data_IF_998934957502
#
_entry.id   IF_998934957502
#
_cell.length_a   1.000
_cell.length_b   1.000
_cell.length_c   1.000
_cell.angle_alpha   90.00
_cell.angle_beta   90.00
_cell.angle_gamma   90.00
#
_symmetry.space_group_name_H-M   'P 1'
#
loop_
_entity.id
_entity.type
_entity.pdbx_description
1 polymer ?
#
# COMPACT_ATOMS: atom_id res chain seq x y z
N UNK A 1 36.03 13.96 0.04
CA UNK A 1 34.75 14.37 0.18
C UNK A 1 33.54 13.03 0.14
N UNK A 2 33.18 12.74 1.74
CA UNK A 2 32.44 12.04 1.78
C UNK A 2 30.68 12.15 1.38
N UNK A 3 30.70 11.19 0.69
CA UNK A 3 29.01 11.15 -0.03
C UNK A 3 28.04 11.50 0.92
N UNK A 4 27.12 12.31 0.67
CA UNK A 4 26.39 12.70 1.23
C UNK A 4 24.73 11.15 1.69
N UNK A 5 25.35 10.49 2.45
CA UNK A 5 24.48 9.46 3.22
C UNK A 5 23.01 10.11 3.09
N UNK A 6 21.86 9.12 2.73
CA UNK A 6 20.73 9.17 3.20
C UNK A 6 20.06 9.81 4.08
N UNK A 7 21.24 9.60 5.43
CA UNK A 7 20.73 10.00 6.56
C UNK A 7 20.67 11.31 6.68
N UNK A 8 22.65 11.78 6.47
CA UNK A 8 22.54 13.46 6.24
C UNK A 8 21.81 13.98 5.24
N UNK A 9 21.31 13.61 4.18
CA UNK A 9 19.87 14.41 3.69
C UNK A 9 18.51 14.23 4.39
N UNK A 10 18.23 13.62 4.89
CA UNK A 10 17.14 13.54 5.99
C UNK A 10 17.22 14.66 7.22
N UNK A 11 18.69 14.43 8.20
CA UNK A 11 18.55 15.20 8.34
C UNK A 11 18.91 16.55 8.48
N UNK A 12 19.43 17.17 7.11
CA UNK A 12 19.28 18.54 6.85
C UNK A 12 17.65 18.55 6.15
N UNK A 13 16.74 18.14 5.82
CA UNK A 13 15.57 18.51 5.42
C UNK A 13 14.86 18.64 7.14
N UNK A 14 15.16 18.13 7.67
CA UNK A 14 14.21 18.15 9.12
C UNK A 14 14.81 19.41 9.64
N UNK A 15 15.89 19.65 9.54
CA UNK A 15 16.63 21.17 10.24
C UNK A 15 16.20 22.51 8.95
N UNK A 16 15.83 22.26 7.62
CA UNK A 16 15.70 23.51 6.79
C UNK A 16 13.66 23.38 7.61
N UNK A 17 12.93 22.43 7.60
CA UNK A 17 11.06 22.51 8.20
C UNK A 17 11.12 23.13 9.40
N UNK A 18 12.03 22.24 10.02
CA UNK A 18 12.21 23.12 11.61
C UNK A 18 12.24 24.59 11.84
N UNK A 19 13.58 24.88 10.97
CA UNK A 19 13.67 26.43 11.25
C UNK A 19 12.90 27.18 10.56
N UNK A 20 12.25 26.74 8.99
CA UNK A 20 10.98 27.35 8.27
C UNK A 20 10.03 27.35 8.99
N UNK A 21 9.38 26.78 10.05
CA UNK A 21 7.93 26.39 10.74
C UNK A 21 8.71 27.48 11.95
N UNK A 22 10.00 27.54 12.73
CA UNK A 22 10.33 28.48 13.95
C UNK A 22 10.25 30.25 12.89
N UNK A 23 10.88 30.13 11.65
CA UNK A 23 10.91 31.41 10.96
C UNK A 23 9.50 31.79 10.97
N UNK A 24 8.84 31.02 10.66
CA UNK A 24 7.12 31.09 10.29
C UNK A 24 6.36 31.56 11.81
N UNK A 25 6.69 31.23 12.73
CA UNK A 25 6.19 31.56 14.22
C UNK A 25 6.88 32.78 14.74
N UNK A 26 7.90 32.89 14.00
CA UNK A 26 8.56 34.29 14.82
C UNK A 26 7.64 35.84 14.27
N UNK A 27 7.63 35.12 12.72
CA UNK A 27 6.65 36.19 11.71
C UNK A 27 5.64 36.46 11.91
N UNK A 28 4.91 35.62 12.93
CA UNK A 28 3.34 35.92 13.15
C UNK A 28 3.68 36.25 14.53
N UNK A 29 4.43 36.92 15.11
CA UNK A 29 5.16 37.22 16.67
C UNK A 29 4.31 36.21 17.73
N UNK A 30 4.61 34.81 17.18
CA UNK A 30 4.12 33.73 18.67
C UNK A 30 5.19 34.19 19.54
N UNK A 31 5.02 34.60 21.07
CA UNK A 31 5.75 34.23 21.90
C UNK A 31 5.83 33.31 22.99
N UNK A 32 4.69 32.79 22.76
CA UNK A 32 4.62 31.67 23.87
C UNK A 32 5.17 29.68 22.87
N UNK A 33 6.33 29.19 23.43
CA UNK A 33 6.29 27.95 23.19
C UNK A 33 5.37 27.18 22.42
N UNK A 34 4.55 26.82 23.45
CA UNK A 34 3.16 26.22 22.84
C UNK A 34 2.72 26.76 21.77
N UNK A 35 2.97 28.00 21.73
CA UNK A 35 1.54 28.78 20.56
C UNK A 35 2.47 28.49 18.48
N UNK A 36 4.08 28.53 19.32
CA UNK A 36 4.92 28.26 18.16
C UNK A 36 5.03 26.90 17.59
N UNK A 37 4.81 25.66 18.63
CA UNK A 37 4.75 24.53 18.30
C UNK A 37 2.80 24.05 17.64
N UNK A 38 2.17 25.12 18.07
CA UNK A 38 0.83 24.81 16.88
C UNK A 38 1.31 25.69 15.35
N UNK A 39 1.29 26.42 15.53
CA UNK A 39 2.06 27.13 13.86
C UNK A 39 2.93 26.41 13.39
N UNK A 40 3.66 25.98 13.96
CA UNK A 40 4.65 24.85 13.25
C UNK A 40 3.83 23.61 12.76
N UNK A 41 3.39 23.23 13.77
CA UNK A 41 2.18 22.07 13.12
C UNK A 41 1.20 22.32 11.70
N UNK A 42 0.57 23.28 12.31
CA UNK A 42 0.00 24.01 10.75
C UNK A 42 0.94 23.99 9.45
N UNK A 43 2.03 24.75 9.58
CA UNK A 43 3.21 24.73 8.53
C UNK A 43 3.59 23.23 8.25
N UNK A 44 3.43 22.54 8.85
CA UNK A 44 4.05 20.88 8.42
C UNK A 44 2.66 20.53 7.67
N UNK A 45 1.76 20.50 8.06
CA UNK A 45 0.16 20.05 7.63
C UNK A 45 0.05 20.56 6.10
N UNK A 46 0.73 22.18 6.02
CA UNK A 46 0.49 22.89 4.72
C UNK A 46 1.41 22.03 3.75
N UNK A 47 2.68 21.55 4.29
CA UNK A 47 3.66 20.85 3.34
C UNK A 47 3.19 19.43 2.57
N UNK A 48 2.19 19.14 3.66
CA UNK A 48 1.45 17.44 3.43
C UNK A 48 0.10 17.81 2.50
N UNK A 49 -0.56 19.11 2.29
CA UNK A 49 -1.35 19.71 2.04
C UNK A 49 -1.65 18.95 0.19
N UNK A 50 -0.84 19.76 -0.55
CA UNK A 50 -0.78 19.32 -2.11
C UNK A 50 -0.88 18.10 -2.51
N UNK A 51 -0.74 16.98 -1.78
CA UNK A 51 -0.69 15.63 -1.54
C UNK A 51 -2.64 15.09 -1.67
N UNK A 52 -2.38 15.58 -0.35
CA UNK A 52 -3.40 15.54 -0.01
C UNK A 52 -5.22 16.09 -0.58
N UNK A 53 -4.97 17.07 -1.23
CA UNK A 53 -6.21 18.03 -2.09
C UNK A 53 -5.83 17.42 -3.21
N UNK A 54 -4.88 16.63 -4.25
CA UNK A 54 -4.42 16.17 -4.96
C UNK A 54 -5.11 14.59 -4.93
N UNK A 55 -5.00 14.06 -3.79
CA UNK A 55 -5.84 12.63 -3.39
C UNK A 55 -7.63 13.06 -3.58
N UNK A 56 -7.78 13.90 -2.99
CA UNK A 56 -9.17 14.41 -2.74
C UNK A 56 -9.93 14.70 -4.36
N UNK A 57 -8.92 14.99 -5.60
CA UNK A 57 -9.28 14.98 -6.90
C UNK A 57 -9.12 13.89 -7.65
N UNK A 58 -8.71 13.22 -6.82
CA UNK A 58 -8.84 12.02 -8.07
C UNK A 58 -10.11 10.72 -7.36
N UNK A 59 -9.98 11.02 -6.21
CA UNK A 59 -11.36 10.24 -5.86
C UNK A 59 -12.81 10.83 -6.35
N UNK A 60 -13.05 12.13 -6.61
CA UNK A 60 -14.21 12.72 -6.71
C UNK A 60 -14.07 11.75 -8.54
N UNK A 61 -12.72 12.65 -9.01
CA UNK A 61 -12.90 11.67 -10.35
C UNK A 61 -13.53 10.29 -10.80
N UNK A 62 -12.50 9.62 -9.40
CA UNK A 62 -13.20 8.03 -9.56
C UNK A 62 -14.92 8.22 -9.32
N UNK A 63 -15.11 8.95 -8.54
CA UNK A 63 -16.90 8.82 -8.25
C UNK A 63 -17.59 9.19 -9.67
N UNK A 64 -16.92 10.06 -10.26
CA UNK A 64 -17.73 10.68 -11.45
C UNK A 64 -17.49 9.40 -12.67
N UNK A 65 -16.62 8.75 -12.77
CA UNK A 65 -16.27 7.46 -13.55
C UNK A 65 -17.35 6.21 -13.08
N UNK A 66 -17.71 6.02 -11.77
CA UNK A 66 -18.37 4.99 -11.50
C UNK A 66 -19.70 4.36 -12.25
N UNK A 67 -20.49 5.56 -12.90
CA UNK A 67 -22.04 5.67 -13.30
C UNK A 67 -21.16 4.89 -14.88
N UNK A 68 -20.60 4.95 -15.62
CA UNK A 68 -20.01 5.18 -17.02
C UNK A 68 -19.67 3.29 -16.60
N UNK A 69 -18.54 3.25 -15.74
CA UNK A 69 -18.55 1.60 -15.19
C UNK A 69 -19.26 0.63 -14.87
N UNK A 70 -20.21 0.64 -14.19
CA UNK A 70 -21.39 0.22 -13.99
C UNK A 70 -22.07 -0.25 -15.23
N UNK A 71 -22.30 0.57 -16.14
CA UNK A 71 -22.93 0.36 -16.86
C UNK A 71 -22.27 -0.94 -18.15
N UNK A 72 -20.76 -0.46 -18.01
CA UNK A 72 -19.97 -1.56 -18.77
C UNK A 72 -20.24 -3.47 -17.98
N UNK A 73 -20.59 -3.09 -16.71
CA UNK A 73 -20.48 -4.18 -15.60
C UNK A 73 -21.94 -4.51 -16.03
N UNK A 74 -22.98 -4.10 -15.96
CA UNK A 74 -24.21 -4.61 -16.43
C UNK A 74 -23.84 -5.79 -17.63
N UNK A 75 -23.35 -4.76 -19.19
CA UNK A 75 -23.58 -6.04 -19.98
C UNK A 75 -21.98 -6.99 -19.66
N UNK A 76 -20.99 -6.85 -18.91
CA UNK A 76 -20.58 -8.28 -18.12
C UNK A 76 -21.26 -9.00 -17.46
N UNK A 77 -22.22 -9.00 -16.66
CA UNK A 77 -23.12 -9.40 -16.09
C UNK A 77 -23.88 -10.47 -16.99
N UNK A 78 -25.18 -9.79 -18.14
CA UNK A 78 -25.24 -10.48 -18.80
C UNK A 78 -24.90 -11.40 -19.93
N UNK A 79 -23.40 -11.29 -20.26
CA UNK A 79 -23.03 -12.55 -20.82
C UNK A 79 -22.34 -13.67 -19.39
N UNK A 80 -22.14 -13.08 -18.46
CA UNK A 80 -21.42 -14.49 -17.34
C UNK A 80 -22.26 -15.11 -17.08
N UNK A 81 -23.74 -14.75 -16.61
CA UNK A 81 -25.01 -15.04 -16.15
C UNK A 81 -25.31 -16.10 -16.98
N UNK A 82 -25.44 -15.60 -17.93
CA UNK A 82 -26.25 -16.37 -19.18
C UNK A 82 -25.67 -17.62 -19.27
N UNK A 83 -26.70 -18.71 -18.88
CA UNK A 83 -26.88 -19.80 -18.69
C UNK A 83 -26.18 -21.22 -19.78
N UNK A 84 -25.73 -19.97 -20.94
CA UNK A 84 -25.22 -21.29 -21.79
C UNK A 84 -23.83 -20.52 -22.40
N UNK A 85 -23.16 -19.68 -21.65
CA UNK A 85 -22.22 -18.95 -21.53
C UNK A 85 -21.15 -19.60 -21.46
N UNK A 86 -20.34 -20.10 -22.69
CA UNK A 86 -18.98 -20.87 -22.84
C UNK A 86 -18.00 -20.42 -21.62
N UNK A 87 -16.79 -20.94 -20.94
CA UNK A 87 -15.46 -20.15 -20.26
C UNK A 87 -15.04 -19.58 -20.90
N UNK A 88 -14.87 -19.91 -22.26
CA UNK A 88 -14.18 -18.54 -23.26
C UNK A 88 -14.55 -17.69 -23.09
N UNK A 89 -16.16 -17.12 -23.76
CA UNK A 89 -17.17 -15.68 -23.61
C UNK A 89 -16.84 -15.30 -22.53
N UNK A 90 -16.70 -15.89 -21.03
CA UNK A 90 -16.96 -15.33 -19.68
C UNK A 90 -15.03 -14.60 -19.89
N UNK A 91 -13.99 -15.23 -20.32
CA UNK A 91 -12.82 -15.24 -20.35
C UNK A 91 -12.48 -13.44 -21.29
N UNK A 92 -13.44 -13.60 -22.24
CA UNK A 92 -13.39 -12.58 -23.54
C UNK A 92 -14.08 -11.30 -22.70
N UNK A 93 -15.39 -11.70 -22.16
CA UNK A 93 -15.93 -10.46 -21.56
C UNK A 93 -15.59 -9.62 -20.05
N UNK A 94 -14.51 -10.69 -19.17
CA UNK A 94 -13.67 -10.33 -18.37
C UNK A 94 -12.71 -9.33 -19.13
N UNK A 95 -12.46 -9.80 -20.35
CA UNK A 95 -10.62 -8.76 -21.12
C UNK A 95 -11.45 -7.42 -21.28
N UNK A 96 -12.46 -7.46 -21.69
CA UNK A 96 -13.58 -6.34 -22.52
C UNK A 96 -13.82 -5.70 -21.39
N UNK A 97 -14.60 -6.14 -20.29
CA UNK A 97 -14.77 -5.16 -18.80
C UNK A 97 -13.51 -4.38 -18.75
N UNK A 98 -11.97 -5.08 -18.22
CA UNK A 98 -10.91 -4.56 -18.27
C UNK A 98 -10.44 -3.53 -19.11
N UNK A 99 -10.55 -3.73 -20.14
CA UNK A 99 -10.08 -2.74 -21.20
C UNK A 99 -11.12 -1.59 -21.04
N UNK A 100 -12.23 -1.85 -20.92
CA UNK A 100 -13.58 -0.66 -20.84
C UNK A 100 -12.70 0.06 -19.35
N UNK A 101 -12.71 -0.42 -18.32
CA UNK A 101 -12.52 0.00 -17.15
C UNK A 101 -11.12 0.88 -17.17
N UNK A 102 -10.12 0.75 -17.98
CA UNK A 102 -9.19 1.24 -18.17
C UNK A 102 -9.18 2.48 -19.16
N UNK A 103 -10.00 1.95 -20.57
CA UNK A 103 -10.59 3.46 -20.95
C UNK A 103 -11.28 4.19 -20.37
N UNK A 104 -12.36 3.85 -19.46
CA UNK A 104 -12.87 5.07 -18.82
C UNK A 104 -12.02 5.59 -18.21
N UNK A 105 -11.44 5.13 -16.63
CA UNK A 105 -10.05 5.55 -15.81
C UNK A 105 -9.39 6.80 -16.74
N UNK A 106 -8.72 6.56 -18.03
CA UNK A 106 -8.10 7.03 -18.68
C UNK A 106 -8.87 8.53 -19.03
N UNK A 107 -10.34 8.36 -19.40
CA UNK A 107 -10.99 9.41 -19.83
C UNK A 107 -11.32 9.93 -18.71
N UNK A 108 -11.14 9.47 -17.55
CA UNK A 108 -11.05 10.73 -16.18
C UNK A 108 -10.00 11.05 -15.56
N UNK A 109 -8.84 11.20 -16.29
CA UNK A 109 -7.26 10.60 -15.88
C UNK A 109 -6.77 10.40 -14.50
N UNK A 110 -7.36 8.80 -14.03
CA UNK A 110 -7.64 8.57 -12.35
C UNK A 110 -6.75 7.01 -12.60
N UNK A 111 -6.82 6.39 -11.09
CA UNK A 111 -6.77 5.29 -11.24
C UNK A 111 -6.43 4.91 -10.03
N UNK A 112 -6.92 3.21 -9.18
CA UNK A 112 -6.67 3.44 -8.22
C UNK A 112 -5.37 3.57 -7.31
N UNK A 113 -4.44 3.59 -8.00
CA UNK A 113 -2.90 3.73 -7.43
C UNK A 113 -2.94 5.60 -7.22
N UNK A 114 -3.86 6.64 -8.04
CA UNK A 114 -4.22 7.58 -7.85
C UNK A 114 -4.75 8.58 -6.64
N UNK A 115 -5.78 7.06 -6.60
CA UNK A 115 -6.48 7.40 -5.57
C UNK A 115 -6.16 6.99 -4.07
N UNK A 116 -4.63 6.61 -3.53
CA UNK A 116 -4.49 5.83 -2.72
C UNK A 116 -3.20 6.51 -2.05
N UNK A 117 -2.02 6.57 -3.13
CA UNK A 117 -1.03 6.47 -3.19
C UNK A 117 -0.75 8.51 -2.81
N UNK A 118 -1.32 9.49 -3.20
CA UNK A 118 -1.22 10.74 -2.33
C UNK A 118 -1.49 10.61 -0.94
N UNK A 119 -2.81 10.22 -0.94
CA UNK A 119 -2.93 9.75 0.93
C UNK A 119 -1.29 9.21 1.48
N UNK A 120 -1.15 8.37 0.72
CA UNK A 120 -0.07 7.49 1.36
C UNK A 120 1.17 7.88 1.87
N UNK A 121 1.32 9.43 0.64
CA UNK A 121 2.71 10.14 0.77
C UNK A 121 2.20 11.17 1.64
N UNK A 122 1.13 11.73 1.63
CA UNK A 122 0.87 12.84 2.75
C UNK A 122 0.55 12.29 3.98
N UNK A 123 0.39 10.78 4.17
CA UNK A 123 0.40 10.94 5.96
C UNK A 123 1.98 10.71 6.35
N UNK A 124 2.58 10.17 5.25
CA UNK A 124 4.17 9.36 5.81
C UNK A 124 4.80 10.84 5.54
N UNK A 125 4.48 12.06 4.87
CA UNK A 125 5.46 13.17 5.62
C UNK A 125 4.73 13.94 6.45
N UNK A 126 3.41 13.78 7.03
CA UNK A 126 2.41 13.87 8.09
C UNK A 126 3.26 13.54 9.35
N UNK A 127 3.65 12.08 9.17
CA UNK A 127 4.34 11.03 10.45
C UNK A 127 5.71 11.80 10.97
N UNK A 128 6.50 12.15 9.33
CA UNK A 128 7.89 12.66 9.34
C UNK A 128 7.85 13.37 10.20
N UNK A 129 7.03 14.81 9.91
CA UNK A 129 6.84 15.95 10.35
C UNK A 129 6.65 16.20 12.01
N UNK A 130 5.70 15.03 12.20
CA UNK A 130 5.15 15.12 13.78
C UNK A 130 6.30 14.30 14.66
N UNK A 131 7.49 13.67 13.94
CA UNK A 131 8.51 13.17 14.80
C UNK A 131 9.49 14.04 14.74
N UNK A 132 10.40 13.82 13.17
CA UNK A 132 11.69 14.68 13.49
C UNK A 132 12.07 15.88 13.38
N UNK A 133 11.39 16.70 12.90
CA UNK A 133 11.36 18.02 12.99
C UNK A 133 10.83 18.86 14.21
N UNK A 134 9.18 18.23 14.42
CA UNK A 134 8.51 18.79 16.13
C UNK A 134 9.58 18.12 17.08
N UNK A 135 10.09 17.14 16.82
CA UNK A 135 11.06 16.77 17.97
C UNK A 135 12.15 18.20 18.34
N UNK A 136 12.85 18.37 17.32
CA UNK A 136 14.07 19.40 17.31
C UNK A 136 13.35 20.81 17.57
N UNK A 137 11.99 21.22 17.37
CA UNK A 137 11.70 22.22 17.67
C UNK A 137 11.27 22.37 19.26
N UNK A 138 10.71 21.13 19.48
CA UNK A 138 10.81 21.02 21.29
C UNK A 138 12.05 20.52 22.19
N UNK A 139 12.71 20.52 21.56
CA UNK A 139 14.43 20.49 22.11
C UNK A 139 15.21 21.80 22.28
N UNK A 140 15.29 22.47 21.18
CA UNK A 140 15.19 23.92 20.79
C UNK A 140 14.66 24.44 22.08
N UNK A 141 13.21 24.83 22.25
CA UNK A 141 12.75 24.83 23.10
C UNK A 141 13.11 24.56 24.43
N UNK A 142 13.05 23.67 24.82
CA UNK A 142 13.16 22.94 26.42
C UNK A 142 14.68 22.90 26.82
N UNK A 143 15.54 22.43 25.59
CA UNK A 143 17.13 22.38 25.82
C UNK A 143 17.91 23.62 25.76
N UNK A 144 17.69 24.34 25.02
CA UNK A 144 18.73 25.62 24.47
C UNK A 144 18.28 26.46 25.09
N UNK A 145 16.47 27.34 24.87
CA UNK A 145 16.42 28.36 24.87
C UNK A 145 15.64 27.82 27.23
N UNK A 146 15.52 27.17 27.46
CA UNK A 146 15.23 26.67 28.87
C UNK A 146 13.61 27.29 29.03
N UNK A 147 13.00 26.95 28.34
CA UNK A 147 11.47 27.27 28.52
C UNK A 147 10.58 26.12 28.18
N UNK A 148 9.95 26.45 29.77
CA UNK A 148 8.81 25.29 29.61
C UNK A 148 7.79 25.15 28.79
N UNK A 149 7.71 23.90 27.80
CA UNK A 149 5.92 23.99 27.00
C UNK A 149 5.08 23.70 27.71
N UNK A 150 4.44 24.89 27.79
CA UNK A 150 3.19 24.65 28.67
C UNK A 150 1.75 24.90 28.59
N UNK A 151 1.26 24.31 27.68
CA UNK A 151 -0.32 24.37 26.84
C UNK A 151 -1.26 25.65 27.95
N UNK A 152 -1.48 26.63 27.00
CA UNK A 152 -2.38 27.65 27.51
C UNK A 152 -3.84 27.60 27.62
N UNK A 153 -4.15 25.92 26.76
CA UNK A 153 -5.57 25.66 27.84
C UNK A 153 -5.36 24.77 28.68
N UNK A 154 -4.02 24.28 29.65
CA UNK A 154 -4.21 23.27 30.88
C UNK A 154 -4.80 24.31 31.65
N UNK A 155 -5.40 23.18 32.41
CA UNK A 155 -6.15 23.72 33.83
C UNK A 155 -5.62 23.33 35.25
N UNK A 156 -5.54 23.84 36.31
CA UNK A 156 -4.94 23.40 37.33
C UNK A 156 -5.68 23.48 38.56
N UNK A 157 -5.56 22.32 39.18
CA UNK A 157 -7.19 22.48 40.16
C UNK A 157 -6.48 22.62 41.34
N UNK A 158 -6.82 23.47 42.33
CA UNK A 158 -5.78 23.62 43.89
C UNK A 158 -6.55 23.71 44.91
N UNK A 159 -6.07 23.44 45.92
CA UNK A 159 -6.46 22.95 47.32
C UNK A 159 -7.37 24.27 47.92
N UNK A 160 -8.64 23.58 47.73
CA UNK A 160 -9.94 24.22 48.34
C UNK A 160 -10.84 24.26 47.13
N UNK A 161 -10.88 23.68 45.81
CA UNK A 161 -11.23 23.78 44.52
C UNK A 161 -11.59 24.61 43.95
N UNK A 162 -10.64 25.27 43.50
CA UNK A 162 -10.71 26.38 42.48
C UNK A 162 -9.64 26.23 41.18
N UNK A 163 -10.42 25.96 39.96
CA UNK A 163 -9.43 25.78 39.12
C UNK A 163 -8.57 27.33 38.63
N UNK A 164 -7.72 27.37 37.87
CA UNK A 164 -6.81 27.99 37.38
C UNK A 164 -6.50 27.65 36.15
N UNK A 165 -6.09 28.86 35.39
CA UNK A 165 -5.37 28.52 33.54
C UNK A 165 -4.12 28.66 34.32
N UNK A 166 -3.44 27.59 33.52
CA UNK A 166 -2.40 27.49 33.64
C UNK A 166 -1.29 28.74 32.81
N UNK A 167 -1.29 30.02 33.25
CA UNK A 167 -1.48 31.13 32.43
C UNK A 167 0.68 31.63 32.77
N UNK A 168 1.20 30.92 33.76
CA UNK A 168 2.43 31.02 34.00
C UNK A 168 3.17 29.89 35.11
N UNK A 169 4.15 29.15 34.74
CA UNK A 169 4.86 28.43 35.41
C UNK A 169 4.45 28.43 37.54
N UNK A 170 3.28 28.48 37.40
CA UNK A 170 3.55 28.54 39.07
C UNK A 170 3.34 27.49 39.55
N UNK A 171 4.64 27.03 40.29
CA UNK A 171 4.38 25.84 41.03
C UNK A 171 4.13 26.74 42.47
N UNK A 172 2.70 26.74 42.60
CA UNK A 172 2.33 27.26 44.25
C UNK A 172 1.94 25.38 44.84
N UNK A 173 2.35 25.28 45.86
CA UNK A 173 2.56 24.12 46.81
C UNK A 173 0.86 23.84 46.92
N UNK A 174 -0.25 24.29 46.61
CA UNK A 174 -1.46 24.10 46.70
C UNK A 174 -2.47 23.36 45.22
N UNK A 175 -1.34 22.96 43.84
CA UNK A 175 -1.81 22.43 42.92
C UNK A 175 -1.63 20.94 43.19
N UNK A 176 -3.64 20.59 43.29
CA UNK A 176 -3.45 19.60 43.39
C UNK A 176 -3.07 18.40 41.72
N UNK A 177 -4.10 19.00 40.87
CA UNK A 177 -3.72 18.24 39.39
C UNK A 177 -4.18 19.01 38.89
N UNK A 178 -3.10 18.66 36.98
CA UNK A 178 -3.54 19.46 36.39
C UNK A 178 -4.15 18.92 34.85
N UNK A 179 -4.73 19.66 34.65
CA UNK A 179 -5.44 18.68 32.92
C UNK A 179 -5.12 19.37 31.71
N UNK A 180 -4.30 19.07 31.21
CA UNK A 180 -4.36 19.41 29.68
C UNK A 180 -5.31 19.34 28.61
N UNK A 181 -6.30 20.23 27.83
CA UNK A 181 -7.15 19.46 27.02
C UNK A 181 -6.17 19.03 25.82
N UNK A 182 -5.12 19.57 25.41
CA UNK A 182 -4.62 19.80 23.58
C UNK A 182 -4.82 18.56 23.31
N UNK A 183 -3.87 17.36 23.60
CA UNK A 183 -4.04 16.33 23.31
C UNK A 183 -5.15 15.55 22.83
N UNK A 184 -6.28 16.15 23.80
CA UNK A 184 -7.97 15.53 23.57
C UNK A 184 -8.55 16.16 22.30
N UNK A 185 -8.37 17.16 22.25
CA UNK A 185 -8.86 18.23 21.28
C UNK A 185 -7.69 18.03 19.85
N UNK A 186 -6.65 17.71 20.03
CA UNK A 186 -6.09 17.07 18.85
C UNK A 186 -6.23 16.07 18.48
N UNK A 187 -6.71 15.11 19.37
CA UNK A 187 -7.31 13.39 18.63
C UNK A 187 -8.89 13.66 18.32
N UNK A 188 -9.27 14.57 19.22
CA UNK A 188 -11.38 14.85 18.33
C UNK A 188 -11.18 15.44 17.47
N UNK A 189 -10.38 16.27 16.93
CA UNK A 189 -10.36 17.03 15.44
C UNK A 189 -9.48 15.56 14.18
N UNK A 190 -8.83 14.95 14.90
CA UNK A 190 -8.13 13.91 14.13
C UNK A 190 -9.24 12.86 13.66
N UNK A 191 -10.26 12.70 14.90
CA UNK A 191 -11.58 11.75 14.74
C UNK A 191 -12.11 12.39 13.99
N UNK A 192 -12.32 13.97 14.05
CA UNK A 192 -13.82 14.28 13.23
C UNK A 192 -13.12 14.56 11.50
N UNK A 193 -11.54 14.62 11.17
CA UNK A 193 -10.80 14.23 9.57
C UNK A 193 -11.64 12.95 9.04
N UNK A 194 -11.02 11.79 10.14
CA UNK A 194 -10.81 10.40 9.69
C UNK A 194 -12.19 10.11 9.07
N UNK A 195 -13.17 10.66 9.66
CA UNK A 195 -14.54 10.30 9.58
C UNK A 195 -15.29 11.08 8.66
N UNK A 196 -14.79 12.07 8.58
CA UNK A 196 -15.35 12.89 7.31
C UNK A 196 -14.48 12.35 5.67
N UNK A 197 -13.05 11.87 6.11
CA UNK A 197 -12.82 11.60 4.51
C UNK A 197 -12.92 9.89 4.41
N UNK A 198 -13.58 9.63 5.41
CA UNK A 198 -14.36 8.35 5.08
C UNK A 198 -15.53 7.81 4.76
N UNK A 199 -16.02 9.05 5.01
CA UNK A 199 -17.39 9.41 4.89
C UNK A 199 -17.82 9.72 3.22
N UNK A 200 -17.00 10.40 2.90
CA UNK A 200 -16.27 10.90 1.22
C UNK A 200 -16.33 9.37 0.26
N UNK A 201 -16.15 8.63 0.90
CA UNK A 201 -15.79 6.63 0.34
C UNK A 201 -16.54 6.09 0.18
N UNK A 202 -17.81 6.20 1.41
CA UNK A 202 -18.73 5.81 1.42
C UNK A 202 -20.06 5.61 -0.18
N UNK A 203 -20.16 4.51 -0.52
CA UNK A 203 -20.89 4.11 -1.87
C UNK A 203 -20.33 3.91 -2.91
N UNK A 204 -19.44 3.54 -2.69
CA UNK A 204 -17.66 3.02 -4.09
C UNK A 204 -18.21 1.44 -3.98
N UNK A 205 -18.52 0.96 -2.78
CA UNK A 205 -18.85 -0.44 -2.89
C UNK A 205 -19.17 -1.42 -1.60
N UNK A 206 -20.21 -1.62 -1.11
CA UNK A 206 -20.66 -2.71 0.07
C UNK A 206 -19.69 -2.92 1.04
N UNK A 207 -18.67 -3.63 0.28
CA UNK A 207 -17.30 -4.46 1.17
C UNK A 207 -16.79 -3.16 1.86
N UNK A 208 -16.52 -2.01 0.75
CA UNK A 208 -15.64 -0.95 1.29
C UNK A 208 -16.06 -0.56 2.55
N UNK A 209 -17.67 -0.35 2.30
CA UNK A 209 -18.51 0.58 3.13
C UNK A 209 -18.55 -0.37 4.53
N UNK A 210 -18.66 -1.71 4.56
CA UNK A 210 -18.65 -2.42 5.61
C UNK A 210 -17.16 -2.33 6.37
N UNK A 211 -15.94 -2.46 5.74
CA UNK A 211 -14.88 -2.15 6.30
C UNK A 211 -14.74 -0.71 6.61
N UNK A 212 -15.37 0.56 5.81
CA UNK A 212 -15.19 1.99 6.66
C UNK A 212 -16.37 2.02 7.65
N UNK A 213 -17.43 0.97 7.78
CA UNK A 213 -17.76 0.78 9.43
C UNK A 213 -17.07 0.84 10.22
N UNK A 214 -16.24 -0.51 10.15
CA UNK A 214 -15.32 -1.39 11.13
C UNK A 214 -14.74 -0.35 11.41
N UNK A 215 -13.87 0.79 10.61
CA UNK A 215 -12.85 1.62 11.10
C UNK A 215 -13.00 3.13 11.49
N UNK A 216 -14.45 3.29 11.40
CA UNK A 216 -14.83 4.18 11.98
C UNK A 216 -15.09 3.75 13.34
N UNK A 217 -16.18 2.47 13.34
CA UNK A 217 -15.99 2.52 14.78
C UNK A 217 -14.36 2.17 15.34
N UNK A 218 -13.19 1.27 14.79
CA UNK A 218 -12.02 1.31 15.93
C UNK A 218 -11.18 2.64 15.76
N UNK A 219 -11.65 3.77 14.87
CA UNK A 219 -10.63 5.25 15.23
C UNK A 219 -11.65 5.90 16.02
N UNK A 220 -12.80 5.50 16.23
CA UNK A 220 -13.70 6.34 17.61
C UNK A 220 -13.03 5.93 18.35
N UNK A 221 -13.18 4.44 19.04
CA UNK A 221 -12.99 4.24 20.04
C UNK A 221 -11.29 4.22 20.51
N UNK A 222 -10.10 4.44 19.85
CA UNK A 222 -9.02 4.66 19.40
C UNK A 222 -8.92 5.90 20.25
N UNK A 223 -9.21 7.14 19.22
CA UNK A 223 -9.09 8.13 19.56
C UNK A 223 -9.81 9.12 20.53
N UNK A 224 -10.87 8.21 21.01
CA UNK A 224 -11.73 8.30 22.30
C UNK A 224 -11.04 8.28 23.38
N UNK A 225 -9.96 6.79 23.92
CA UNK A 225 -9.33 6.10 24.60
C UNK A 225 -8.26 7.15 24.52
N UNK A 226 -7.43 7.99 23.72
CA UNK A 226 -6.80 8.39 23.77
C UNK A 226 -7.02 9.45 24.62
N UNK A 227 -8.38 10.25 24.24
CA UNK A 227 -8.55 11.50 24.98
C UNK A 227 -9.14 11.20 26.01
N UNK A 228 -9.87 10.35 26.32
CA UNK A 228 -9.94 10.37 27.74
C UNK A 228 -8.72 9.62 28.77
N UNK A 229 -8.38 9.25 28.53
CA UNK A 229 -6.61 8.98 29.06
C UNK A 229 -6.12 10.23 29.25
N UNK A 230 -5.47 11.35 28.32
CA UNK A 230 -5.40 12.66 28.57
C UNK A 230 -6.24 13.28 29.57
N UNK A 231 -7.17 13.55 29.15
CA UNK A 231 -8.08 14.30 30.31
C UNK A 231 -7.65 13.31 31.72
N UNK A 232 -7.51 12.15 32.27
CA UNK A 232 -8.07 11.22 33.32
C UNK A 232 -6.30 11.56 33.89
N UNK A 233 -5.05 11.44 32.94
CA UNK A 233 -4.21 11.27 33.73
C UNK A 233 -3.56 12.26 34.58
N UNK A 234 -3.91 13.62 34.64
CA UNK A 234 -3.65 14.29 35.94
C UNK A 234 -4.41 14.11 37.41
N UNK A 235 -5.90 13.54 37.16
CA UNK A 235 -6.70 13.27 38.53
C UNK A 235 -6.24 11.83 38.79
N UNK A 236 -6.15 10.71 37.63
CA UNK A 236 -5.63 9.54 38.28
C UNK A 236 -3.67 9.53 39.11
N UNK A 237 -3.34 9.99 38.55
CA UNK A 237 -2.25 9.75 39.28
C UNK A 237 -1.91 10.85 40.46
N UNK A 238 -2.49 12.19 40.76
CA UNK A 238 -3.40 12.36 42.41
C UNK A 238 -3.71 11.27 43.24
N UNK A 239 -4.87 11.05 42.61
CA UNK A 239 -5.42 9.77 43.53
C UNK A 239 -4.86 8.58 43.75
N UNK A 240 -3.98 8.35 42.41
CA UNK A 240 -2.92 6.62 43.18
C UNK A 240 -2.19 7.47 43.38
N UNK A 241 -1.34 8.58 43.87
CA UNK A 241 0.20 9.35 44.69
C UNK A 241 1.10 8.81 43.72
N UNK A 242 0.55 8.68 41.73
CA UNK A 242 2.04 8.30 40.99
C UNK A 242 2.68 9.60 40.84
N UNK A 243 4.23 8.97 40.48
CA UNK A 243 4.17 10.03 39.24
C UNK A 243 3.76 10.58 38.21
N UNK A 244 3.69 11.66 37.65
CA UNK A 244 3.10 12.55 36.91
C UNK A 244 3.23 11.49 35.27
N UNK A 245 2.51 10.54 34.89
CA UNK A 245 2.65 9.85 33.40
C UNK A 245 2.86 11.12 32.70
N UNK A 246 3.88 10.77 31.99
CA UNK A 246 4.13 11.20 30.47
C UNK A 246 4.30 10.28 29.34
N UNK A 247 3.03 10.16 29.27
CA UNK A 247 2.93 8.67 27.57
C UNK A 247 3.30 9.94 26.80
N UNK A 248 3.34 11.04 26.23
CA UNK A 248 3.85 11.81 25.15
C UNK A 248 4.85 12.98 25.47
N UNK A 249 6.00 12.71 24.70
CA UNK A 249 6.72 14.02 24.64
C UNK A 249 6.34 15.55 24.79
N UNK A 250 6.28 16.83 25.29
CA UNK A 250 5.58 17.82 25.29
C UNK A 250 5.26 18.48 23.72
N UNK A 251 5.92 18.37 23.34
CA UNK A 251 5.92 19.24 22.34
C UNK A 251 5.09 18.53 21.32
N UNK A 252 4.45 17.12 21.40
CA UNK A 252 3.78 16.19 20.58
C UNK A 252 1.82 16.87 20.12
N UNK A 253 1.68 17.20 21.44
CA UNK A 253 0.21 17.61 21.89
C UNK A 253 -0.22 18.81 20.78
N UNK A 254 0.65 19.85 21.12
CA UNK A 254 0.29 21.16 20.39
C UNK A 254 1.06 21.24 18.95
N UNK A 255 1.77 20.34 18.33
CA UNK A 255 2.30 20.33 16.50
C UNK A 255 0.80 19.16 16.27
N UNK A 256 0.81 18.19 16.72
CA UNK A 256 -0.61 16.92 16.39
C UNK A 256 -1.83 18.06 16.59
N UNK A 257 -2.01 19.18 17.68
CA UNK A 257 -3.11 19.32 17.79
C UNK A 257 -3.19 20.81 15.93
N UNK A 258 -1.94 21.60 15.35
CA UNK A 258 -2.01 22.56 15.03
C UNK A 258 -2.14 21.88 13.60
N UNK A 259 -1.84 20.42 12.92
CA UNK A 259 -1.80 19.46 12.47
C UNK A 259 -3.39 18.81 12.31
N UNK A 260 -4.06 18.43 13.15
CA UNK A 260 -5.31 17.99 13.00
C UNK A 260 -6.46 19.13 12.48
N UNK A 261 -6.07 20.50 13.25
CA UNK A 261 -6.58 21.94 12.97
C UNK A 261 -6.62 22.43 11.65
N UNK A 262 -5.43 22.53 11.07
CA UNK A 262 -5.58 22.87 9.44
C UNK A 262 -6.06 21.68 8.78
N UNK A 263 -6.21 20.33 8.91
CA UNK A 263 -6.75 19.48 8.44
C UNK A 263 -8.30 19.93 8.00
N UNK A 264 -8.94 20.08 9.42
CA UNK A 264 -10.17 20.29 9.89
C UNK A 264 -10.55 21.91 8.96
N UNK A 265 -10.11 22.62 8.97
CA UNK A 265 -10.19 23.48 7.67
C UNK A 265 -10.36 23.15 6.68
N UNK A 266 -9.02 22.71 5.99
CA UNK A 266 -9.21 22.42 4.53
C UNK A 266 -10.11 21.40 4.25
N UNK A 267 -10.81 20.86 5.24
CA UNK A 267 -12.13 19.79 5.38
C UNK A 267 -13.27 20.50 4.79
N UNK A 268 -13.12 21.43 6.00
CA UNK A 268 -14.74 22.60 5.71
C UNK A 268 -14.61 22.88 4.71
N UNK A 269 -13.47 24.12 4.27
CA UNK A 269 -13.12 25.12 3.50
C UNK A 269 -13.11 24.60 2.39
N UNK A 270 -12.49 23.21 1.93
CA UNK A 270 -12.18 22.73 0.35
C UNK A 270 -13.26 21.27 0.16
N UNK A 271 -13.71 21.22 1.25
CA UNK A 271 -14.68 19.96 0.46
C UNK A 271 -16.36 20.36 0.60
N UNK A 272 -16.67 21.30 1.80
CA UNK A 272 -17.41 21.54 2.68
C UNK A 272 -18.32 22.48 1.56
N UNK A 273 -17.72 23.32 0.86
CA UNK A 273 -18.25 24.40 0.75
C UNK A 273 -18.03 24.62 -1.43
N UNK A 274 -19.21 24.95 -2.28
CA UNK A 274 -18.93 25.28 -3.52
C UNK A 274 -17.68 26.26 -3.74
N UNK A 275 -17.28 27.20 -3.12
CA UNK A 275 -15.93 27.77 -3.92
C UNK A 275 -14.84 27.14 -3.35
N UNK A 276 -14.69 26.44 -2.23
CA UNK A 276 -13.80 25.77 -2.30
C UNK A 276 -13.58 24.99 -3.24
N UNK A 277 -14.18 24.01 -3.07
CA UNK A 277 -14.24 22.82 -4.65
C UNK A 277 -14.29 23.23 -5.62
N UNK A 278 -14.40 24.44 -6.40
CA UNK A 278 -14.05 24.88 -7.65
C UNK A 278 -12.58 26.00 -7.45
N UNK A 279 -12.23 26.17 -6.52
CA UNK A 279 -10.70 26.27 -6.06
C UNK A 279 -9.89 25.65 -6.40
N UNK A 280 -10.32 24.54 -6.16
CA UNK A 280 -9.53 23.24 -6.15
C UNK A 280 -9.77 22.35 -7.07
N UNK A 281 -10.14 22.56 -7.98
CA UNK A 281 -10.78 21.65 -9.12
C UNK A 281 -11.65 20.68 -8.96
N UNK A 282 -12.46 20.48 -7.89
CA UNK A 282 -12.88 18.99 -7.03
C UNK A 282 -14.38 18.93 -7.81
N UNK A 283 -14.70 18.17 -8.67
CA UNK A 283 -16.18 17.75 -9.37
C UNK A 283 -16.92 17.20 -8.71
N UNK A 284 -18.11 17.59 -9.17
CA UNK A 284 -19.20 17.55 -7.66
C UNK A 284 -19.19 16.14 -8.27
N UNK A 285 -20.05 15.31 -6.69
CA UNK A 285 -20.33 13.67 -6.90
C UNK A 285 -21.70 13.61 -7.87
N UNK A 286 -21.65 12.62 -8.70
CA UNK A 286 -22.74 12.60 -9.43
C UNK A 286 -24.12 12.08 -8.50
N UNK A 287 -25.17 12.58 -8.71
CA UNK A 287 -26.09 12.01 -7.98
C UNK A 287 -26.89 11.23 -7.53
N UNK A 288 -26.26 9.77 -8.52
CA UNK A 288 -26.25 8.34 -8.24
C UNK A 288 -25.47 8.39 -7.64
N UNK A 289 -24.55 8.65 -7.26
CA UNK A 289 -23.05 8.25 -6.08
C UNK A 289 -23.68 7.78 -4.68
N UNK A 290 -23.54 6.03 -4.70
CA UNK A 290 -24.22 5.78 -3.13
C UNK A 290 -25.36 5.01 -3.53
N UNK A 291 -25.95 5.25 -5.02
CA UNK A 291 -27.30 4.49 -5.22
C UNK A 291 -27.21 2.99 -5.76
N UNK A 292 -25.74 2.71 -6.11
CA UNK A 292 -25.23 1.52 -6.51
C UNK A 292 -24.98 0.37 -5.85
N UNK A 293 -26.33 -0.21 -4.86
CA UNK A 293 -25.70 -1.10 -3.60
C UNK A 293 -24.45 -2.15 -4.38
N UNK A 294 -24.42 -3.06 -3.57
CA UNK A 294 -24.06 -4.21 -3.84
C UNK A 294 -23.64 -5.19 -4.79
N UNK A 295 -24.79 -5.34 -5.18
CA UNK A 295 -24.97 -6.06 -6.63
C UNK A 295 -24.31 -5.09 -7.91
N UNK A 296 -24.40 -3.50 -8.36
CA UNK A 296 -23.86 -3.16 -8.83
C UNK A 296 -22.42 -2.55 -8.64
N UNK A 297 -21.89 -2.79 -7.57
CA UNK A 297 -20.89 -2.61 -7.50
C UNK A 297 -19.58 -3.71 -6.91
N UNK A 298 -19.94 -4.41 -6.56
CA UNK A 298 -19.77 -6.03 -5.89
C UNK A 298 -19.27 -6.95 -6.76
N UNK A 299 -19.90 -6.65 -8.21
CA UNK A 299 -19.66 -7.79 -8.98
C UNK A 299 -18.34 -7.94 -9.56
N UNK A 300 -18.68 -6.05 -10.02
CA UNK A 300 -17.77 -5.19 -10.94
C UNK A 300 -16.09 -5.23 -10.37
N UNK A 301 -15.96 -4.57 -9.02
CA UNK A 301 -15.20 -4.07 -8.04
C UNK A 301 -14.48 -5.01 -7.06
N UNK A 302 -14.09 -6.62 -7.51
CA UNK A 302 -13.04 -7.16 -7.32
C UNK A 302 -12.12 -6.30 -7.40
N UNK A 303 -10.94 -5.98 -6.24
CA UNK A 303 -9.55 -5.14 -6.82
C UNK A 303 -8.60 -5.97 -6.94
N UNK A 304 -8.76 -6.69 -8.18
CA UNK A 304 -8.91 -8.15 -8.69
C UNK A 304 -9.16 -8.36 -10.01
N UNK A 305 -9.64 -7.76 -10.92
CA UNK A 305 -9.74 -7.36 -12.09
C UNK A 305 -8.42 -7.29 -12.81
N UNK A 306 -7.41 -7.44 -12.04
CA UNK A 306 -5.62 -8.23 -12.00
C UNK A 306 -5.24 -9.05 -11.54
N UNK A 307 -5.91 -9.99 -10.94
CA UNK A 307 -5.83 -11.38 -9.98
C UNK A 307 -6.98 -12.55 -9.91
N UNK A 308 -8.64 -12.08 -10.14
CA UNK A 308 -9.70 -13.20 -9.87
C UNK A 308 -10.40 -13.54 -11.80
N UNK A 309 -9.43 -12.90 -12.96
CA UNK A 309 -10.17 -13.56 -13.98
C UNK A 309 -9.42 -14.75 -14.34
N UNK A 310 -10.28 -16.08 -13.96
CA UNK A 310 -8.75 -17.44 -14.16
C UNK A 310 -8.80 -18.03 -12.55
N UNK A 311 -9.54 -19.56 -12.78
CA UNK A 311 -8.91 -20.49 -11.73
C UNK A 311 -8.00 -19.65 -10.57
N UNK A 312 -8.87 -20.47 -9.10
CA UNK A 312 -8.40 -19.86 -8.14
C UNK A 312 -6.90 -20.86 -7.82
N UNK A 313 -6.81 -21.87 -8.71
CA UNK A 313 -5.60 -22.67 -8.78
C UNK A 313 -4.54 -22.50 -9.39
N UNK A 314 -4.64 -21.47 -10.76
CA UNK A 314 -4.39 -20.62 -11.52
C UNK A 314 -3.53 -19.39 -11.18
N UNK A 315 -4.37 -18.73 -10.72
CA UNK A 315 -3.59 -17.77 -9.81
C UNK A 315 -2.84 -17.61 -8.70
N UNK A 316 -3.24 -19.21 -7.61
CA UNK A 316 -2.75 -19.54 -6.63
C UNK A 316 -1.07 -19.44 -6.92
N UNK A 317 -0.56 -19.67 -8.34
CA UNK A 317 0.75 -20.36 -9.07
C UNK A 317 1.20 -19.00 -10.00
N UNK A 318 0.02 -18.46 -10.03
CA UNK A 318 0.63 -17.34 -10.68
C UNK A 318 1.12 -16.45 -9.78
N UNK A 319 0.53 -16.24 -8.67
CA UNK A 319 0.44 -15.28 -7.82
C UNK A 319 2.01 -15.86 -6.86
N UNK A 320 2.28 -17.37 -6.35
CA UNK A 320 3.18 -17.77 -5.91
C UNK A 320 4.56 -17.19 -6.85
N UNK A 321 4.29 -17.64 -7.84
CA UNK A 321 5.32 -17.01 -8.97
C UNK A 321 5.85 -15.76 -8.83
N UNK A 322 4.48 -15.35 -9.09
CA UNK A 322 5.25 -13.65 -8.50
C UNK A 322 5.60 -13.16 -7.58
N UNK A 323 5.04 -13.74 -6.16
CA UNK A 323 5.90 -13.49 -4.93
C UNK A 323 7.11 -13.95 -5.09
N UNK A 324 7.33 -15.13 -5.41
CA UNK A 324 8.59 -15.52 -5.29
C UNK A 324 10.09 -14.57 -6.62
N UNK A 325 9.34 -13.66 -7.13
CA UNK A 325 9.95 -13.16 -7.96
C UNK A 325 10.45 -11.77 -7.34
N UNK A 326 9.08 -11.03 -6.76
CA UNK A 326 9.00 -10.11 -5.81
C UNK A 326 10.05 -10.18 -4.89
N UNK A 327 9.74 -11.20 -3.79
CA UNK A 327 10.74 -11.58 -2.41
C UNK A 327 11.93 -11.44 -3.51
N UNK A 328 12.51 -12.24 -4.35
CA UNK A 328 13.99 -12.13 -5.14
C UNK A 328 13.95 -10.77 -5.15
N UNK A 329 13.39 -9.84 -5.95
CA UNK A 329 13.68 -8.67 -6.10
C UNK A 329 13.83 -7.56 -5.15
N UNK A 330 13.19 -7.84 -4.00
CA UNK A 330 13.18 -7.23 -3.19
C UNK A 330 14.22 -7.57 -2.17
N UNK A 331 14.94 -9.17 -2.17
CA UNK A 331 16.26 -9.54 -1.84
C UNK A 331 17.71 -8.88 -2.52
N UNK A 332 17.29 -8.97 -3.69
CA UNK A 332 18.30 -8.51 -4.69
C UNK A 332 18.30 -6.57 -4.28
N UNK A 333 17.03 -5.77 -4.17
CA UNK A 333 17.35 -4.58 -3.58
C UNK A 333 17.77 -4.68 -2.46
N UNK A 334 17.37 -5.07 -1.13
CA UNK A 334 17.62 -5.01 0.20
C UNK A 334 18.88 -5.25 0.28
N UNK A 335 19.42 -6.27 -0.89
CA UNK A 335 21.02 -6.22 -0.31
C UNK A 335 22.24 -5.21 -0.94
N UNK A 336 21.08 -4.94 -1.93
CA UNK A 336 21.73 -3.60 -3.31
C UNK A 336 22.12 -2.88 -1.94
N UNK A 337 20.86 -2.41 -1.23
CA UNK A 337 20.37 -1.36 -0.54
C UNK A 337 21.74 -1.39 0.70
N UNK A 338 22.11 -2.66 1.52
CA UNK A 338 22.95 -3.06 2.98
C UNK A 338 24.00 -3.22 1.74
N UNK A 339 24.50 -3.35 0.41
CA UNK A 339 25.63 -3.20 0.14
C UNK A 339 26.04 -1.83 -0.06
N UNK A 340 25.10 -0.72 -0.41
CA UNK A 340 25.25 0.49 -0.32
C UNK A 340 25.52 1.23 0.94
N UNK A 341 24.88 0.87 2.17
CA UNK A 341 24.84 0.87 3.50
C UNK A 341 26.36 0.57 4.33
N UNK A 342 27.13 -0.22 3.54
CA UNK A 342 28.71 -0.59 3.97
C UNK A 342 28.28 -1.93 5.06
N UNK A 343 27.39 -2.76 5.16
CA UNK A 343 26.91 -3.70 6.20
C UNK A 343 27.55 -5.21 5.57
N UNK A 344 27.81 -5.51 4.66
CA UNK A 344 28.01 -6.61 3.93
C UNK A 344 29.89 -6.26 3.54
N UNK A 345 30.68 -7.21 3.81
CA UNK A 345 32.36 -7.24 3.13
C UNK A 345 31.83 -8.60 2.21
N UNK A 346 32.85 -8.07 1.28
CA UNK A 346 33.19 -8.39 0.49
C UNK A 346 33.65 -10.12 0.43
N UNK A 347 34.07 -10.67 1.95
CA UNK A 347 34.37 -12.05 1.77
C UNK A 347 33.04 -12.76 2.49
N UNK A 348 31.97 -11.99 3.00
CA UNK A 348 30.74 -12.82 2.86
C UNK A 348 30.07 -12.97 2.27
N UNK A 349 30.12 -12.28 1.15
CA UNK A 349 29.75 -12.51 -0.28
C UNK A 349 30.19 -13.88 -0.84
N UNK A 350 31.78 -13.76 -1.10
CA UNK A 350 32.25 -15.12 -1.68
C UNK A 350 31.76 -16.19 -1.17
N UNK A 351 31.57 -16.33 0.32
CA UNK A 351 31.31 -17.20 1.48
C UNK A 351 29.64 -18.01 0.84
N UNK A 352 29.04 -16.95 0.93
CA UNK A 352 27.54 -17.27 0.56
C UNK A 352 27.19 -17.82 -1.27
N UNK A 353 28.19 -17.08 -1.73
CA UNK A 353 27.74 -17.65 -3.21
C UNK A 353 28.40 -18.89 -3.12
N UNK A 354 29.58 -19.16 -3.04
CA UNK A 354 30.69 -20.89 -2.71
C UNK A 354 29.42 -21.72 -1.88
N UNK A 355 28.58 -21.25 -1.23
CA UNK A 355 27.99 -22.53 -0.38
C UNK A 355 26.54 -22.52 -1.44
N UNK A 356 25.78 -21.70 -2.15
CA UNK A 356 25.15 -21.86 -3.21
C UNK A 356 25.40 -22.63 -3.92
N UNK A 357 26.27 -22.15 -4.62
CA UNK A 357 26.99 -22.84 -5.79
C UNK A 357 27.37 -24.48 -5.65
N UNK A 358 27.52 -24.67 -4.25
CA UNK A 358 27.78 -25.98 -3.99
C UNK A 358 26.30 -26.76 -3.67
N UNK A 359 25.00 -26.33 -3.11
CA UNK A 359 23.78 -26.72 -3.14
C UNK A 359 23.90 -27.00 -4.39
N UNK A 360 23.71 -25.59 -5.66
CA UNK A 360 23.28 -26.02 -6.76
C UNK A 360 23.79 -27.35 -7.37
N UNK A 361 25.51 -27.48 -7.32
CA UNK A 361 26.04 -28.52 -8.06
C UNK A 361 25.43 -30.06 -7.06
N UNK A 362 24.93 -29.84 -6.34
CA UNK A 362 24.62 -31.05 -5.27
C UNK A 362 23.50 -31.75 -5.68
N UNK A 363 22.65 -30.92 -5.93
CA UNK A 363 20.94 -31.03 -7.14
C UNK A 363 21.37 -31.36 -8.02
N UNK A 364 22.31 -30.67 -8.91
CA UNK A 364 22.61 -31.07 -10.02
C UNK A 364 23.01 -32.37 -10.41
N UNK A 365 23.91 -32.88 -9.70
CA UNK A 365 24.43 -34.25 -9.62
C UNK A 365 23.29 -35.27 -9.12
N UNK A 366 22.34 -34.93 -8.26
CA UNK A 366 21.14 -36.30 -7.99
C UNK A 366 20.62 -35.81 -9.09
N UNK A 367 20.22 -34.74 -9.76
CA UNK A 367 19.36 -34.94 -11.19
C UNK A 367 20.14 -36.12 -11.74
N UNK A 368 21.59 -36.07 -12.70
CA UNK A 368 22.56 -36.90 -13.43
C UNK A 368 22.29 -38.61 -12.74
N UNK A 369 22.53 -38.81 -11.39
CA UNK A 369 22.54 -39.93 -11.22
C UNK A 369 20.70 -40.57 -11.03
N UNK A 370 19.57 -39.57 -10.77
CA UNK A 370 18.61 -40.12 -10.87
C UNK A 370 17.99 -40.04 -12.91
N UNK A 371 18.85 -39.71 -13.39
CA UNK A 371 18.74 -40.03 -15.19
C UNK A 371 19.46 -41.08 -15.52
N UNK A 372 20.90 -41.40 -14.55
CA UNK A 372 21.49 -42.98 -15.05
C UNK A 372 21.26 -43.83 -14.55
N UNK A 373 20.28 -43.96 -13.77
CA UNK A 373 19.15 -45.07 -12.69
C UNK A 373 18.38 -45.33 -14.05
N UNK A 374 17.54 -43.98 -14.26
CA UNK A 374 16.53 -44.17 -15.59
C UNK A 374 16.77 -44.69 -16.54
N UNK A 375 18.11 -44.38 -16.93
CA UNK A 375 18.48 -44.85 -18.00
C UNK A 375 18.83 -46.67 -18.46
N UNK A 376 19.36 -47.45 -16.94
CA UNK A 376 19.61 -48.55 -16.76
C UNK A 376 18.50 -49.33 -16.80
N UNK A 377 17.13 -49.22 -16.53
CA UNK A 377 16.24 -50.06 -16.21
C UNK A 377 15.43 -50.01 -17.46
N UNK A 378 15.87 -49.11 -18.52
CA UNK A 378 15.19 -49.10 -19.93
C UNK A 378 16.14 -49.34 -21.33
N UNK A 379 17.18 -50.00 -20.81
CA UNK A 379 18.39 -50.75 -21.56
C UNK A 379 17.73 -52.29 -21.97
N UNK A 380 16.68 -52.36 -22.63
CA UNK A 380 16.42 -53.61 -23.24
C UNK A 380 15.10 -53.08 -24.26
N UNK A 381 15.75 -52.05 -25.28
CA UNK A 381 15.26 -51.73 -26.12
C UNK A 381 15.38 -51.10 -27.29
N UNK A 382 16.54 -51.14 -28.30
CA UNK A 382 16.94 -50.78 -29.42
C UNK A 382 16.54 -49.80 -30.06
N UNK A 383 16.89 -49.08 -30.39
CA UNK A 383 17.19 -47.59 -31.82
C UNK A 383 17.94 -46.76 -31.49
N UNK A 384 19.01 -46.82 -31.66
CA UNK A 384 20.45 -45.87 -31.28
C UNK A 384 21.55 -45.81 -32.21
N UNK A 385 21.62 -46.56 -33.11
CA UNK A 385 22.37 -47.00 -34.49
C UNK A 385 21.85 -46.29 -35.50
N UNK A 386 20.79 -46.00 -35.73
CA UNK A 386 20.38 -45.56 -37.20
C UNK A 386 20.96 -44.10 -37.36
N UNK A 387 20.68 -43.35 -36.28
CA UNK A 387 21.04 -41.66 -36.16
C UNK A 387 22.44 -41.17 -37.02
N UNK A 388 23.54 -42.20 -36.71
CA UNK A 388 24.75 -41.37 -36.75
C UNK A 388 25.34 -42.24 -37.95
N UNK A 389 24.79 -43.03 -39.00
CA UNK A 389 24.57 -43.21 -40.16
C UNK A 389 24.51 -42.09 -41.35
N UNK A 390 23.62 -41.50 -40.94
CA UNK A 390 22.49 -40.18 -41.89
C UNK A 390 23.34 -39.05 -42.04
N UNK A 391 24.56 -38.76 -41.34
CA UNK A 391 24.69 -37.52 -41.49
C UNK A 391 26.22 -37.34 -42.33
N UNK A 392 26.59 -38.18 -42.90
CA UNK A 392 27.93 -37.98 -43.22
C UNK A 392 28.19 -38.82 -44.69
N UNK A 393 26.93 -38.50 -45.51
CA UNK A 393 27.05 -38.41 -46.91
C UNK A 393 25.87 -37.50 -47.49
N UNK A 394 26.18 -36.98 -47.78
CA UNK A 394 25.92 -35.81 -49.09
C UNK A 394 26.29 -33.97 -48.93
N UNK A 395 27.54 -34.17 -49.49
CA UNK A 395 28.05 -33.13 -49.67
C UNK A 395 28.19 -33.32 -51.74
N UNK A 396 27.55 -32.58 -52.30
CA UNK A 396 27.63 -32.86 -53.81
C UNK A 396 26.15 -32.35 -54.68
N UNK A 397 26.45 -31.09 -55.03
CA UNK A 397 25.75 -30.27 -56.01
C UNK A 397 24.23 -30.81 -56.84
N UNK A 398 23.18 -30.18 -56.95
CA UNK A 398 22.76 -29.19 -57.80
C UNK A 398 21.62 -28.67 -58.12
N UNK A 399 21.79 -27.32 -58.63
CA UNK A 399 20.61 -26.06 -59.09
C UNK A 399 18.91 -26.73 -59.24
N UNK A 400 17.95 -25.71 -58.78
CA UNK A 400 16.54 -25.40 -59.64
C UNK A 400 15.39 -26.12 -59.67
N UNK A 401 14.86 -25.49 -59.11
CA UNK A 401 13.20 -25.23 -60.03
C UNK A 401 12.02 -26.24 -59.50
N UNK A 402 11.09 -26.00 -58.48
CA UNK A 402 9.87 -26.58 -58.62
C UNK A 402 9.05 -25.66 -57.38
N UNK A 403 8.73 -24.47 -57.50
CA UNK A 403 7.85 -23.77 -56.70
C UNK A 403 6.37 -24.58 -56.89
N UNK A 404 5.54 -24.17 -56.06
CA UNK A 404 4.12 -24.55 -56.20
C UNK A 404 3.08 -25.96 -56.10
N UNK A 405 4.07 -26.62 -54.67
CA UNK A 405 3.07 -27.79 -54.37
C UNK A 405 3.63 -28.37 -52.73
N UNK A 406 4.27 -27.60 -51.99
CA UNK A 406 4.93 -27.94 -50.57
C UNK A 406 3.90 -26.99 -49.38
N UNK A 407 3.47 -26.05 -49.86
CA UNK A 407 2.15 -25.61 -48.81
C UNK A 407 1.13 -25.71 -48.19
N UNK A 408 1.06 -27.00 -49.01
CA UNK A 408 -0.35 -28.02 -48.30
C UNK A 408 0.36 -28.82 -47.67
N UNK A 409 1.30 -29.44 -47.38
CA UNK A 409 2.16 -30.52 -46.80
C UNK A 409 2.45 -29.76 -45.47
N UNK A 410 3.07 -28.60 -46.07
CA UNK A 410 3.58 -27.95 -44.25
C UNK A 410 2.30 -27.67 -43.44
N UNK A 411 1.46 -26.66 -44.18
CA UNK A 411 0.25 -27.08 -43.24
C UNK A 411 -0.50 -28.22 -42.41
N UNK A 412 -0.81 -29.11 -43.41
CA UNK A 412 -1.33 -30.19 -42.55
C UNK A 412 -0.30 -31.36 -41.48
N UNK A 413 1.45 -30.72 -41.98
CA UNK A 413 2.19 -31.64 -40.45
C UNK A 413 2.28 -30.76 -39.62
N UNK A 414 1.86 -29.14 -39.61
CA UNK A 414 1.61 -28.36 -38.85
C UNK A 414 0.18 -28.92 -37.50
N UNK A 415 -0.72 -29.10 -38.35
CA UNK A 415 -1.81 -29.79 -37.68
C UNK A 415 -1.53 -31.24 -36.97
N UNK A 416 -1.26 -31.48 -37.79
CA UNK A 416 -0.63 -33.07 -36.97
C UNK A 416 0.03 -33.12 -35.53
N UNK A 417 1.26 -31.91 -35.91
CA UNK A 417 2.44 -31.48 -34.87
C UNK A 417 1.29 -31.18 -33.40
N UNK A 418 0.58 -30.31 -33.85
CA UNK A 418 -0.52 -29.66 -32.46
C UNK A 418 -1.37 -30.76 -32.33
N UNK A 419 -1.83 -31.45 -32.93
CA UNK A 419 -3.38 -32.63 -32.55
C UNK A 419 -2.12 -33.42 -31.83
N UNK A 420 -0.64 -33.84 -31.79
CA UNK A 420 0.39 -34.63 -31.01
C UNK A 420 0.50 -34.03 -29.65
N UNK A 421 0.77 -32.67 -29.88
CA UNK A 421 1.19 -31.70 -28.65
C UNK A 421 -0.42 -32.14 -27.79
N UNK A 422 -1.21 -32.10 -28.30
CA UNK A 422 -2.89 -31.78 -27.94
C UNK A 422 -3.30 -33.15 -26.88
N UNK A 423 -2.91 -34.21 -27.52
CA UNK A 423 -3.03 -35.77 -27.01
C UNK A 423 -1.69 -35.68 -25.90
N UNK A 424 -0.82 -35.29 -25.98
CA UNK A 424 0.16 -35.58 -24.38
C UNK A 424 -0.13 -34.75 -23.53
N UNK A 425 -0.88 -33.77 -24.15
CA UNK A 425 -1.20 -32.74 -22.91
C UNK A 425 -2.05 -33.20 -22.13
N UNK A 426 -3.07 -33.96 -22.65
CA UNK A 426 -4.17 -34.92 -22.11
C UNK A 426 -3.87 -36.18 -21.55
N UNK A 427 -3.00 -36.73 -22.18
CA UNK A 427 -2.52 -37.68 -21.47
C UNK A 427 -1.62 -37.64 -20.11
N UNK A 428 -0.80 -36.08 -20.30
CA UNK A 428 -0.24 -35.95 -19.02
C UNK A 428 -1.31 -35.51 -17.94
N UNK A 429 -2.55 -34.99 -18.62
CA UNK A 429 -3.67 -34.29 -17.35
C UNK A 429 -3.77 -35.53 -16.64
N UNK A 430 -3.84 -37.02 -17.81
CA UNK A 430 -5.27 -38.15 -16.91
C UNK A 430 -3.71 -38.90 -15.65
N UNK A 431 -2.58 -38.64 -16.29
CA UNK A 431 -1.76 -39.21 -15.48
C UNK A 431 -1.54 -38.79 -14.39
N UNK A 432 -2.03 -37.12 -14.17
CA UNK A 432 -1.55 -36.86 -12.80
C UNK A 432 -2.86 -36.95 -12.14
N UNK A 433 -4.09 -37.16 -12.79
CA UNK A 433 -5.47 -37.21 -11.89
C UNK A 433 -5.04 -38.99 -11.40
N UNK A 434 -4.38 -39.93 -12.03
CA UNK A 434 -4.65 -40.93 -11.64
C UNK A 434 -3.41 -40.97 -10.90
N UNK A 435 -2.80 -40.39 -10.98
CA UNK A 435 -1.23 -40.09 -9.39
C UNK A 435 -2.13 -39.83 -8.56
N UNK A 436 -2.82 -38.65 -8.48
CA UNK A 436 -3.61 -38.09 -7.06
C UNK A 436 -4.61 -39.28 -6.80
N UNK A 437 -5.32 -39.48 -7.45
CA UNK A 437 -6.71 -40.92 -6.79
C UNK A 437 -5.43 -42.15 -6.21
N UNK A 438 -4.22 -42.63 -6.62
CA UNK A 438 -3.56 -43.16 -6.32
C UNK A 438 -2.88 -42.87 -4.69
N UNK A 439 -2.77 -41.64 -4.89
CA UNK A 439 -2.11 -40.73 -3.64
C UNK A 439 -2.92 -40.77 -2.56
N UNK A 440 -4.02 -40.38 -3.08
CA UNK A 440 -5.29 -40.44 -1.80
C UNK A 440 -5.98 -41.48 -1.01
N UNK A 441 -5.95 -42.81 -1.85
CA UNK A 441 -6.30 -44.62 -1.68
C UNK A 441 -5.42 -44.64 -0.80
N UNK A 442 -3.70 -44.22 -1.03
CA UNK A 442 -3.03 -45.05 0.24
C UNK A 442 -2.97 -44.15 0.96
N UNK A 443 -3.62 -42.46 1.37
CA UNK A 443 -3.70 -42.31 2.63
C UNK A 443 -5.18 -42.04 3.38
N UNK A 444 -5.66 -42.75 2.85
CA UNK A 444 -7.58 -42.85 3.26
C UNK A 444 -7.41 -44.86 3.25
#
# INVERSE_FOLDING_TARGET
MLSTTPVHRAGLLSTLIANGALHAAHLASVQTPAGALILSGCVFRCLAMPFTIYGDQCLHRVACALPELHDAHKEYLDIVDHPRAIAWERRVAAQKLKNDRDRIFRGFRTSNVKMTAPYAVGSALSLYCLGVPAQQIGTFFVQDAGMAIVSPLAVSCMAGGQLSLASTATTSAATLFTVDPTLALAAGLTCFNVLRHLSQRVGFNDRLDGWIKKTKQAVCLGLGLVAASSLLAGPLTYALALPALHFFPPYLAPVWFGMSATTALKTILVNGTAPGQAMFRLPSYPPQHGTYGGESTAAGHEYRLAFTGVDVEETRSVWQTQKRILDYECDVRLHRFLKQIGLFSDVDELEYEADKLKRKRAVARERRLAHTVADEDVSSKTQAPIRRRAMHDSSGEALQEADEYSSTSHREMVAVQMEHAQLEELRGRQARRAAREAAWKQRH
#
